data_IF_883713374845
#
_entry.id   IF_883713374845
#
_cell.length_a   1.000
_cell.length_b   1.000
_cell.length_c   1.000
_cell.angle_alpha   90.00
_cell.angle_beta   90.00
_cell.angle_gamma   90.00
#
_symmetry.space_group_name_H-M   'P 1'
#
loop_
_entity.id
_entity.type
_entity.pdbx_description
1 polymer ?
#
# COMPACT_ATOMS: atom_id res chain seq x y z
N UNK A 1 -7.47 -9.51 0.43
CA UNK A 1 -8.11 -8.72 1.13
C UNK A 1 -9.82 -8.35 0.67
N UNK A 2 -10.69 -8.94 1.91
CA UNK A 2 -11.94 -7.99 1.30
C UNK A 2 -11.58 -6.17 1.19
N UNK A 3 -11.90 -5.28 0.55
CA UNK A 3 -12.19 -3.85 1.00
C UNK A 3 -12.26 -3.31 2.53
N UNK A 4 -13.01 -4.62 3.24
CA UNK A 4 -13.01 -3.42 4.56
C UNK A 4 -12.04 -4.12 5.09
N UNK A 5 -11.38 -5.17 5.11
CA UNK A 5 -10.41 -5.53 6.08
C UNK A 5 -9.06 -5.13 4.84
N UNK A 6 -9.25 -4.65 4.07
CA UNK A 6 -7.78 -3.65 3.25
C UNK A 6 -7.90 -2.32 4.05
N UNK A 7 -8.82 -1.94 4.20
CA UNK A 7 -9.38 -0.32 5.12
C UNK A 7 -8.42 -0.61 6.45
N UNK A 8 -9.11 -1.35 7.36
CA UNK A 8 -8.61 -1.82 8.37
C UNK A 8 -7.11 -2.47 8.62
N UNK A 9 -6.42 -2.66 7.73
CA UNK A 9 -4.88 -2.61 7.35
C UNK A 9 -4.44 -1.42 7.67
N UNK A 10 -5.02 -0.45 6.14
CA UNK A 10 -4.35 0.73 5.92
C UNK A 10 -4.32 1.74 7.38
N UNK A 11 -5.30 1.32 7.64
CA UNK A 11 -5.84 2.21 9.74
C UNK A 11 -4.46 1.91 10.86
N UNK A 12 -4.53 0.55 10.65
CA UNK A 12 -3.77 -0.41 11.38
C UNK A 12 -2.42 0.60 11.14
N UNK A 13 -2.09 0.27 9.84
CA UNK A 13 -0.27 1.04 9.73
C UNK A 13 -0.43 2.76 9.51
N UNK A 14 -1.75 3.50 9.75
CA UNK A 14 -1.75 4.80 9.93
C UNK A 14 -1.37 5.09 11.78
N UNK A 15 -2.28 4.47 12.08
CA UNK A 15 -2.00 4.21 13.53
C UNK A 15 -0.25 3.99 14.59
N UNK A 16 0.15 2.90 13.78
CA UNK A 16 1.55 2.56 14.17
C UNK A 16 2.90 3.44 13.86
N UNK A 17 2.61 3.86 12.57
CA UNK A 17 3.70 4.73 11.75
C UNK A 17 3.21 6.77 12.57
N UNK A 18 2.20 6.70 12.63
CA UNK A 18 1.63 7.88 12.77
C UNK A 18 1.25 9.29 11.81
N UNK A 19 2.09 8.35 10.33
CA UNK A 19 1.93 9.14 8.84
C UNK A 19 0.16 8.80 8.88
N UNK A 20 0.12 9.92 8.15
CA UNK A 20 -1.34 10.28 7.60
C UNK A 20 -1.37 11.36 6.10
N UNK A 21 -2.48 10.68 5.37
CA UNK A 21 -2.66 11.99 4.38
C UNK A 21 -1.14 11.28 2.84
N UNK A 22 -0.65 12.33 2.41
CA UNK A 22 0.06 12.15 1.36
C UNK A 22 1.36 11.08 1.67
N UNK A 23 1.84 11.82 2.94
CA UNK A 23 3.29 10.49 3.62
C UNK A 23 2.71 9.16 3.53
N UNK A 24 1.65 8.71 3.58
CA UNK A 24 1.36 7.06 4.18
C UNK A 24 0.49 6.93 2.56
N UNK A 25 0.03 7.48 1.86
CA UNK A 25 -0.69 6.80 1.09
C UNK A 25 -0.36 7.01 -0.38
N UNK A 26 0.64 8.33 -0.65
CA UNK A 26 1.68 8.36 -1.79
C UNK A 26 2.30 6.95 -2.61
N UNK A 27 3.15 6.81 -1.25
CA UNK A 27 4.54 5.63 -1.35
C UNK A 27 3.77 4.64 -1.65
N UNK A 28 2.95 3.90 -0.31
CA UNK A 28 1.90 3.05 -0.66
C UNK A 28 1.46 2.40 -2.17
N UNK A 29 0.67 3.52 -2.60
CA UNK A 29 0.52 3.52 -3.97
C UNK A 29 1.37 3.08 -5.08
N UNK A 30 2.88 4.05 -4.92
CA UNK A 30 3.56 3.94 -6.16
C UNK A 30 4.25 2.93 -6.40
N UNK A 31 4.52 2.22 -4.85
CA UNK A 31 4.80 0.62 -4.71
C UNK A 31 3.84 -0.61 -5.07
N UNK A 32 2.74 -0.50 -4.69
CA UNK A 32 1.43 -1.53 -5.13
C UNK A 32 1.56 -0.99 -6.73
N UNK A 33 1.31 -0.03 -7.52
CA UNK A 33 1.33 0.36 -8.59
C UNK A 33 2.29 0.87 -9.93
N UNK A 34 2.58 1.34 -8.98
CA UNK A 34 3.72 2.49 -10.11
C UNK A 34 3.03 3.75 -10.19
N UNK A 35 1.94 3.83 -10.01
CA UNK A 35 1.35 5.10 -10.04
C UNK A 35 1.00 6.04 -9.38
N UNK A 36 1.01 7.37 -9.38
CA UNK A 36 0.59 8.51 -8.24
C UNK A 36 -0.79 8.36 -8.04
N UNK A 37 -1.97 8.45 -9.07
CA UNK A 37 -3.47 8.33 -9.35
C UNK A 37 -3.94 7.04 -9.24
N UNK A 38 -4.93 7.54 -9.05
CA UNK A 38 -6.16 5.89 -9.76
C UNK A 38 -6.91 5.91 -8.64
N UNK A 39 -8.15 4.87 -8.67
CA UNK A 39 -8.82 4.44 -7.72
C UNK A 39 -8.45 4.52 -5.99
N UNK A 40 -9.37 4.40 -4.83
CA UNK A 40 -9.06 4.04 -3.39
C UNK A 40 -8.06 2.76 -3.56
N UNK A 41 -7.09 2.98 -2.10
CA UNK A 41 -5.97 2.20 -1.94
C UNK A 41 -6.23 0.67 -1.50
N UNK A 42 -7.74 1.18 -0.80
CA UNK A 42 -8.46 -0.47 0.14
C UNK A 42 -8.67 -1.30 -1.36
N UNK A 43 -9.64 -0.44 -2.03
CA UNK A 43 -10.48 -1.26 -3.74
C UNK A 43 -8.89 -1.82 -3.94
N UNK A 44 -7.67 -1.32 -4.59
CA UNK A 44 -6.58 -1.74 -4.94
C UNK A 44 -6.36 -2.72 -4.21
N UNK A 45 -6.06 -2.84 -2.52
CA UNK A 45 -5.77 -4.18 -2.05
C UNK A 45 -6.42 -5.02 -2.10
N UNK A 46 -7.31 -5.16 -2.12
CA UNK A 46 -8.74 -5.85 -2.22
C UNK A 46 -8.54 -6.88 -3.63
N UNK A 47 -8.33 -5.78 -4.70
CA UNK A 47 -8.36 -6.21 -6.35
C UNK A 47 -7.22 -7.12 -6.44
N UNK A 48 -5.72 -6.67 -5.71
CA UNK A 48 -4.67 -7.41 -6.78
C UNK A 48 -4.38 -8.74 -5.53
N UNK A 49 -5.24 -8.59 -4.54
CA UNK A 49 -5.14 -10.14 -3.54
C UNK A 49 -3.95 -9.67 -2.66
N UNK A 50 -3.94 -10.64 -1.28
CA UNK A 50 -2.56 -10.41 -0.27
C UNK A 50 -1.28 -10.90 -1.29
N UNK A 51 -1.21 -12.07 -1.70
CA UNK A 51 0.44 -12.03 -2.06
C UNK A 51 1.38 -11.28 -3.39
N UNK A 52 0.03 -11.18 -3.70
CA UNK A 52 0.60 -9.80 -4.84
C UNK A 52 0.77 -8.58 -4.15
N UNK A 53 -0.29 -8.23 -3.58
CA UNK A 53 0.77 -7.09 -2.83
C UNK A 53 1.52 -6.91 -1.89
N UNK A 54 1.90 -8.09 -1.20
CA UNK A 54 3.18 -8.91 -0.36
C UNK A 54 4.56 -8.82 -1.38
N UNK A 55 4.12 -9.36 -2.73
CA UNK A 55 5.22 -9.21 -3.66
C UNK A 55 6.07 -8.29 -4.17
N UNK A 56 5.04 -7.21 -4.77
CA UNK A 56 5.34 -5.75 -4.84
C UNK A 56 5.87 -5.13 -4.09
N UNK A 57 5.53 -4.87 -2.88
CA UNK A 57 5.93 -4.62 -1.52
C UNK A 57 7.34 -4.60 -1.46
N UNK A 58 7.50 -6.37 -1.03
CA UNK A 58 9.01 -6.59 -0.84
C UNK A 58 9.80 -6.42 -2.06
N UNK A 59 9.64 -5.98 -3.43
CA UNK A 59 10.27 -5.77 -4.87
C UNK A 59 10.59 -3.82 -4.34
N UNK A 60 9.57 -3.40 -3.74
CA UNK A 60 10.08 -2.04 -3.49
C UNK A 60 10.80 -1.08 -2.57
N UNK A 61 10.86 -2.57 -1.85
CA UNK A 61 11.73 -2.34 -0.53
C UNK A 61 13.37 -2.40 -1.03
N UNK A 62 13.32 -3.94 -1.55
CA UNK A 62 14.66 -4.29 -2.56
C UNK A 62 15.37 -2.59 -3.14
N UNK A 63 14.57 -2.27 -3.67
CA UNK A 63 14.41 -0.99 -5.07
C UNK A 63 15.32 -0.10 -3.89
N UNK A 64 14.43 0.49 -2.90
CA UNK A 64 15.06 1.47 -1.72
C UNK A 64 16.25 0.71 -1.00
N UNK A 65 16.47 -0.26 -1.03
CA UNK A 65 17.81 -0.38 -0.19
C UNK A 65 18.89 -0.88 -1.13
N UNK A 66 18.97 -0.59 -2.42
CA UNK A 66 19.69 -0.97 -3.64
C UNK A 66 20.49 0.60 -3.96
N UNK A 67 20.06 1.85 -3.69
CA UNK A 67 20.27 2.66 -3.97
C UNK A 67 20.44 3.99 -2.32
#
# INVERSE_FOLDING_TARGET
PTPEAARELLEAVRRTTGLKGRPLFLPLRLALTGRDHGPDLATLLALLGRDECLGRLAAARRSLAAG
#
